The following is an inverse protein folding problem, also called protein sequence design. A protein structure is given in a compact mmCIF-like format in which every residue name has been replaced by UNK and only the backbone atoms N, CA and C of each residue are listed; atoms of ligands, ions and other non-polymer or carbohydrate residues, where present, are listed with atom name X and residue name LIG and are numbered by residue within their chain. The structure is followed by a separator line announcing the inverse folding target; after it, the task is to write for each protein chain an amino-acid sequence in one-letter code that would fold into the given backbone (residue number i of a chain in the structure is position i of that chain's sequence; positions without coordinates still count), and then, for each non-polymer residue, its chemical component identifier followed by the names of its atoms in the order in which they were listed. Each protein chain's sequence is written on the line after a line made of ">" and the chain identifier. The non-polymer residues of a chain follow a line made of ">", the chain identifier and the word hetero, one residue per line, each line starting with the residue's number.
data_IF_723616850299
#
_entry.id   IF_723616850299
#
_cell.length_a   1.000
_cell.length_b   1.000
_cell.length_c   1.000
_cell.angle_alpha   90.00
_cell.angle_beta   90.00
_cell.angle_gamma   90.00
#
_symmetry.space_group_name_H-M   'P 1'
#
loop_
_entity.id
_entity.type
_entity.pdbx_description
1 polymer ?
#
# COMPACT_ATOMS: atom_id res chain seq x y z
N UNK A 1 23.74 7.99 -5.98
CA UNK A 1 23.37 6.51 -6.59
C UNK A 1 21.72 6.12 -6.07
N UNK A 2 20.83 5.89 -6.74
CA UNK A 2 19.17 5.28 -6.70
C UNK A 2 19.00 4.16 -5.86
N UNK A 3 18.75 4.22 -4.74
CA UNK A 3 18.13 2.49 -4.36
C UNK A 3 16.82 2.23 -5.17
N UNK A 4 16.82 1.15 -5.54
CA UNK A 4 15.26 0.63 -5.73
C UNK A 4 14.50 -0.30 -4.92
N UNK A 5 13.49 -0.90 -4.46
CA UNK A 5 12.79 -1.53 -4.19
C UNK A 5 11.85 -2.06 -5.20
N UNK A 6 12.49 -3.13 -5.65
CA UNK A 6 11.20 -3.51 -6.64
C UNK A 6 9.98 -4.85 -6.32
N UNK A 7 8.72 -3.95 -6.10
CA UNK A 7 7.66 -4.99 -5.28
C UNK A 7 7.03 -5.90 -6.40
N UNK A 8 6.93 -7.02 -5.78
CA UNK A 8 6.29 -7.99 -6.91
C UNK A 8 5.58 -8.58 -6.08
N UNK A 9 4.31 -9.03 -7.29
CA UNK A 9 3.19 -9.77 -6.94
C UNK A 9 3.52 -11.34 -6.78
N UNK A 10 2.44 -11.81 -6.51
CA UNK A 10 2.33 -13.46 -6.51
C UNK A 10 2.60 -14.26 -7.89
N UNK A 11 2.07 -13.86 -9.08
CA UNK A 11 2.01 -14.42 -10.40
C UNK A 11 3.69 -14.11 -10.49
N UNK A 12 4.18 -12.84 -10.38
CA UNK A 12 5.28 -12.94 -10.78
C UNK A 12 6.43 -13.81 -10.02
N UNK A 13 6.56 -14.00 -8.62
CA UNK A 13 6.70 -15.07 -7.45
C UNK A 13 6.83 -15.76 -8.35
N UNK A 14 5.38 -16.46 -8.84
CA UNK A 14 5.32 -18.16 -9.15
C UNK A 14 6.24 -18.40 -10.44
N UNK A 15 6.64 -17.28 -11.30
CA UNK A 15 6.92 -17.19 -13.17
C UNK A 15 8.64 -17.43 -12.82
N UNK A 16 9.33 -18.72 -12.70
CA UNK A 16 10.37 -19.33 -13.03
C UNK A 16 11.28 -18.09 -13.74
N UNK A 17 11.17 -17.37 -14.49
CA UNK A 17 11.78 -16.63 -15.37
C UNK A 17 12.11 -15.05 -14.84
N UNK A 18 10.94 -14.90 -14.43
CA UNK A 18 11.22 -13.54 -13.23
C UNK A 18 11.27 -14.00 -12.10
N UNK A 19 11.65 -15.46 -11.27
CA UNK A 19 12.30 -15.37 -10.13
C UNK A 19 13.95 -15.25 -10.63
N UNK A 20 14.51 -15.91 -11.64
CA UNK A 20 15.97 -15.85 -11.60
C UNK A 20 16.47 -14.27 -12.42
N UNK A 21 15.23 -13.45 -12.79
CA UNK A 21 15.67 -11.58 -12.91
C UNK A 21 15.46 -11.41 -11.97
N UNK A 22 14.66 -11.68 -10.69
CA UNK A 22 14.93 -11.00 -8.80
C UNK A 22 15.93 -11.43 -8.59
N UNK A 23 16.92 -12.80 -8.95
CA UNK A 23 17.68 -13.44 -7.82
C UNK A 23 19.04 -12.29 -8.51
N UNK A 24 19.23 -11.96 -9.77
CA UNK A 24 19.81 -11.73 -10.42
C UNK A 24 20.04 -9.70 -10.06
N UNK A 25 18.67 -9.06 -9.83
CA UNK A 25 18.44 -8.11 -9.36
C UNK A 25 18.87 -7.72 -7.89
N UNK A 26 18.71 -8.60 -7.02
CA UNK A 26 18.97 -8.71 -5.45
C UNK A 26 20.24 -8.11 -5.01
N UNK A 27 21.16 -9.11 -6.35
CA UNK A 27 22.67 -9.39 -5.90
C UNK A 27 23.54 -8.33 -6.21
N UNK A 28 22.33 -6.92 -6.51
CA UNK A 28 22.75 -5.89 -6.77
C UNK A 28 23.19 -4.65 -4.85
N UNK A 29 24.04 -4.23 -4.37
CA UNK A 29 24.02 -3.54 -3.44
C UNK A 29 22.71 -2.21 -2.84
N UNK A 30 21.90 -1.97 -3.86
CA UNK A 30 21.16 -0.75 -3.97
C UNK A 30 19.69 -1.46 -4.59
N UNK A 31 19.53 -2.89 -4.39
CA UNK A 31 18.00 -3.09 -4.45
C UNK A 31 17.76 -3.93 -3.37
N UNK A 32 16.03 -3.73 -3.32
CA UNK A 32 15.44 -4.21 -1.85
C UNK A 32 14.15 -5.74 -2.94
N UNK A 33 14.10 -6.25 -3.08
CA UNK A 33 12.92 -7.08 -3.18
C UNK A 33 11.43 -7.01 -1.94
N UNK A 34 10.48 -6.14 -2.14
CA UNK A 34 9.49 -6.34 -1.47
C UNK A 34 8.09 -6.83 -1.98
N UNK A 35 7.54 -6.88 -1.39
CA UNK A 35 5.76 -7.69 -1.59
C UNK A 35 5.07 -6.45 -2.01
N UNK A 36 4.16 -6.96 -3.50
CA UNK A 36 3.05 -5.90 -3.75
C UNK A 36 1.81 -7.34 -3.80
N UNK A 37 1.01 -6.55 -2.78
CA UNK A 37 -0.52 -7.62 -2.77
C UNK A 37 -1.59 -7.28 -3.71
N UNK A 38 -1.85 -8.03 -4.45
CA UNK A 38 -3.24 -8.23 -5.22
C UNK A 38 -4.24 -8.94 -4.26
N UNK A 39 -5.48 -8.41 -3.70
CA UNK A 39 -6.46 -9.39 -2.90
C UNK A 39 -7.01 -10.39 -4.02
N UNK A 40 -7.38 -9.96 -5.25
CA UNK A 40 -8.07 -11.05 -6.78
C UNK A 40 -6.74 -11.75 -7.37
N UNK A 41 -5.41 -11.77 -7.03
CA UNK A 41 -4.44 -12.82 -7.48
C UNK A 41 -3.44 -13.36 -6.88
N UNK A 42 -3.76 -13.20 -5.14
CA UNK A 42 -2.78 -13.86 -3.99
C UNK A 42 -4.21 -14.91 -3.62
N UNK A 43 -3.09 -15.94 -3.52
CA UNK A 43 -4.00 -17.37 -2.65
C UNK A 43 -3.80 -16.97 -1.31
N UNK A 44 -4.92 -17.34 -0.71
CA UNK A 44 -6.56 -17.90 -1.10
C UNK A 44 -7.26 -16.94 -1.68
N UNK A 45 -7.44 -17.18 -3.14
CA UNK A 45 -8.78 -16.46 -3.35
C UNK A 45 -9.65 -17.08 -4.41
N UNK A 46 -11.00 -16.66 -4.48
CA UNK A 46 -12.15 -17.37 -5.28
C UNK A 46 -12.01 -16.04 -6.60
N UNK A 47 -12.65 -16.55 -7.62
CA UNK A 47 -13.59 -15.56 -8.65
C UNK A 47 -14.72 -14.72 -8.05
N UNK A 48 -14.99 -15.49 -6.92
CA UNK A 48 -16.33 -14.48 -6.29
C UNK A 48 -15.75 -13.29 -5.14
N UNK A 49 -14.66 -13.93 -4.57
CA UNK A 49 -13.41 -12.96 -4.06
C UNK A 49 -12.87 -11.60 -4.93
N UNK A 50 -12.48 -11.88 -6.10
CA UNK A 50 -11.73 -10.82 -6.89
C UNK A 50 -13.11 -9.85 -7.54
N UNK A 51 -14.22 -10.23 -7.36
CA UNK A 51 -15.83 -9.65 -7.52
C UNK A 51 -16.04 -8.68 -6.88
N UNK A 52 -15.74 -8.99 -5.60
CA UNK A 52 -16.43 -8.39 -4.03
C UNK A 52 -15.05 -7.83 -3.32
N UNK A 53 -14.30 -7.77 -3.59
CA UNK A 53 -13.02 -7.32 -2.84
C UNK A 53 -11.74 -7.17 -3.68
N UNK A 54 -12.16 -5.80 -4.02
CA UNK A 54 -11.26 -5.19 -5.53
C UNK A 54 -9.94 -4.39 -4.28
N UNK A 55 -10.21 -4.20 -3.06
CA UNK A 55 -9.22 -3.68 -2.28
C UNK A 55 -8.45 -5.02 -0.94
N UNK A 56 -7.76 -4.76 -0.41
CA UNK A 56 -7.37 -6.41 0.37
C UNK A 56 -7.80 -5.74 1.65
N UNK A 57 -8.18 -3.81 1.96
CA UNK A 57 -9.18 -3.67 3.32
C UNK A 57 -10.68 -4.19 3.20
N UNK A 58 -10.46 -4.61 2.11
CA UNK A 58 -12.04 -5.61 2.21
C UNK A 58 -12.19 -6.89 2.67
N UNK A 59 -11.11 -7.62 2.74
CA UNK A 59 -11.22 -9.12 3.10
C UNK A 59 -11.51 -8.99 4.63
N UNK A 60 -11.71 -10.23 4.81
CA UNK A 60 -11.61 -10.67 6.13
C UNK A 60 -10.14 -11.02 6.74
N UNK A 61 -10.16 -10.38 8.25
CA UNK A 61 -9.15 -10.49 8.49
C UNK A 61 -8.05 -11.81 8.69
N UNK A 62 -8.42 -12.95 8.50
CA UNK A 62 -7.77 -14.09 8.28
C UNK A 62 -7.79 -14.59 7.22
N UNK A 63 -8.52 -13.86 5.80
CA UNK A 63 -8.24 -14.29 4.39
C UNK A 63 -7.00 -13.29 4.24
N UNK A 64 -7.16 -11.76 4.97
CA UNK A 64 -5.87 -11.25 4.57
C UNK A 64 -4.69 -11.67 4.77
N UNK A 65 -4.65 -11.99 6.28
CA UNK A 65 -3.56 -12.87 6.98
C UNK A 65 -2.74 -14.32 6.20
N UNK A 66 -3.76 -14.74 5.34
CA UNK A 66 -3.51 -16.27 5.05
C UNK A 66 -3.05 -15.58 3.40
N UNK A 67 -3.33 -14.49 2.49
CA UNK A 67 -2.36 -13.88 1.78
C UNK A 67 -1.14 -13.47 1.65
N UNK A 68 -1.15 -12.56 3.19
CA UNK A 68 -0.12 -12.13 3.03
C UNK A 68 1.07 -13.09 3.35
N UNK A 69 0.59 -14.49 3.83
CA UNK A 69 1.57 -15.35 4.32
C UNK A 69 1.69 -16.25 3.08
N UNK A 70 0.94 -16.53 1.95
CA UNK A 70 1.29 -17.17 0.44
C UNK A 70 2.63 -15.90 -0.35
N UNK A 71 1.81 -14.78 -0.32
CA UNK A 71 2.97 -14.27 -0.96
C UNK A 71 4.31 -14.11 -0.43
N UNK A 72 4.32 -13.87 1.19
CA UNK A 72 5.44 -13.72 1.08
C UNK A 72 6.23 -15.06 1.38
N UNK A 73 5.63 -16.07 1.00
CA UNK A 73 6.22 -17.32 0.69
C UNK A 73 6.78 -17.91 -0.59
N UNK A 74 6.03 -17.07 -1.59
CA UNK A 74 6.21 -16.89 -3.17
C UNK A 74 7.66 -16.11 -3.01
N UNK A 75 7.58 -15.07 -2.53
CA UNK A 75 8.43 -14.42 -2.93
C UNK A 75 9.75 -15.18 -2.19
N UNK A 76 10.05 -15.45 -1.07
CA UNK A 76 10.87 -16.33 -0.01
C UNK A 76 11.45 -16.88 -0.96
N UNK A 77 10.45 -18.17 -1.40
CA UNK A 77 11.04 -19.27 -2.59
C UNK A 77 11.74 -18.91 -3.98
N UNK A 78 11.16 -17.63 -4.35
CA UNK A 78 11.95 -16.71 -5.52
C UNK A 78 13.34 -16.54 -5.56
N UNK A 79 13.09 -16.17 -4.51
CA UNK A 79 14.46 -15.36 -4.62
C UNK A 79 15.83 -15.07 -2.94
N UNK A 80 14.90 -16.57 -2.04
CA UNK A 80 15.72 -17.16 -1.05
C UNK A 80 15.70 -15.77 0.38
N UNK A 81 15.12 -14.92 0.43
CA UNK A 81 15.07 -14.18 1.52
C UNK A 81 13.65 -13.39 1.17
N UNK A 82 13.11 -13.53 2.77
CA UNK A 82 12.06 -13.21 3.11
C UNK A 82 12.02 -11.58 2.82
N UNK A 83 10.31 -10.67 2.07
CA UNK A 83 10.44 -9.34 1.73
C UNK A 83 10.97 -8.73 3.38
N UNK A 84 10.99 -7.45 3.64
CA UNK A 84 11.09 -6.93 4.46
C UNK A 84 9.25 -5.36 4.14
N UNK A 85 9.67 -5.51 3.05
CA UNK A 85 8.42 -3.94 2.46
C UNK A 85 7.44 -4.28 1.84
N UNK A 86 6.56 -4.10 2.25
CA UNK A 86 4.78 -3.97 1.92
C UNK A 86 4.04 -3.16 0.76
N UNK A 87 3.29 -3.70 -0.10
CA UNK A 87 2.67 -2.39 -0.87
C UNK A 87 1.22 -3.02 -0.91
N UNK A 88 -0.02 -2.34 -0.44
CA UNK A 88 -1.08 -2.82 -1.01
C UNK A 88 -1.32 -2.86 -2.12
N UNK A 89 -1.59 -3.72 -3.35
CA UNK A 89 -2.99 -2.92 -4.74
C UNK A 89 -3.64 -2.02 -4.41
N UNK A 90 -4.00 -0.82 -5.34
CA UNK A 90 -4.77 -0.07 -5.23
C UNK A 90 -4.53 0.92 -4.10
N UNK A 91 -3.69 0.63 -3.38
CA UNK A 91 -3.87 1.36 -2.08
C UNK A 91 -4.33 0.74 -0.77
N UNK A 92 -5.25 -0.49 -1.17
CA UNK A 92 -5.86 -0.53 -0.60
C UNK A 92 -5.45 -1.31 1.06
N UNK A 93 -4.95 -0.30 1.63
CA UNK A 93 -4.92 -0.88 3.29
C UNK A 93 -5.31 -0.02 4.35
N UNK A 94 -5.39 -1.09 5.16
CA UNK A 94 -5.89 -0.07 6.72
C UNK A 94 -5.49 -0.16 7.59
N UNK A 95 -5.85 0.03 8.52
CA UNK A 95 -5.24 -0.25 9.73
C UNK A 95 -5.19 -1.56 10.78
N UNK A 96 -6.24 -1.90 10.96
CA UNK A 96 -6.58 -3.56 10.96
C UNK A 96 -5.17 -4.65 10.29
N UNK A 97 -4.92 -3.81 8.96
CA UNK A 97 -3.71 -5.11 8.85
C UNK A 97 -2.45 -4.50 9.04
N UNK A 98 -1.98 -3.77 10.28
CA UNK A 98 -0.68 -3.35 11.00
C UNK A 98 -0.34 -4.71 11.77
N UNK A 99 -1.02 -5.23 12.39
CA UNK A 99 -0.68 -6.24 13.51
C UNK A 99 -0.46 -7.33 12.42
N UNK A 100 -1.32 -7.77 11.39
CA UNK A 100 -0.76 -8.84 10.94
C UNK A 100 0.10 -8.94 9.48
N UNK A 101 0.60 -7.60 9.29
CA UNK A 101 1.98 -7.62 8.50
C UNK A 101 3.24 -7.66 9.44
N UNK A 102 2.89 -6.69 10.89
CA UNK A 102 4.21 -6.94 11.84
C UNK A 102 4.48 -8.63 11.92
N UNK A 103 3.16 -9.52 12.27
CA UNK A 103 3.32 -10.82 12.75
C UNK A 103 4.16 -11.77 11.41
N UNK A 104 3.60 -11.38 9.75
CA UNK A 104 4.51 -12.15 8.83
C UNK A 104 5.93 -10.88 9.22
N UNK A 105 6.23 -10.24 9.75
CA UNK A 105 7.78 -9.80 9.69
C UNK A 105 8.14 -8.47 8.61
N UNK A 106 7.43 -8.26 8.29
CA UNK A 106 7.04 -7.14 7.65
C UNK A 106 7.67 -5.55 8.62
N UNK A 107 8.22 -4.85 8.11
CA UNK A 107 8.75 -3.48 8.58
C UNK A 107 8.54 -2.04 7.91
N UNK A 108 8.56 -2.75 6.88
CA UNK A 108 8.28 -1.55 6.13
C UNK A 108 6.45 -1.65 5.56
N UNK A 109 5.96 -0.20 5.53
CA UNK A 109 4.75 -0.25 4.78
C UNK A 109 4.64 0.88 3.43
N UNK A 110 3.90 0.70 2.66
CA UNK A 110 4.13 1.68 1.75
C UNK A 110 2.89 2.07 0.99
N UNK A 111 1.63 1.86 0.99
CA UNK A 111 0.17 2.45 0.47
C UNK A 111 -0.71 3.55 0.69
N UNK A 112 -0.12 3.98 1.69
CA UNK A 112 -0.45 5.50 2.19
C UNK A 112 -0.18 6.31 1.01
N UNK A 113 -1.07 6.72 0.46
CA UNK A 113 -0.87 8.23 -0.67
C UNK A 113 -1.56 9.18 -0.16
N UNK A 114 -1.32 10.21 0.38
CA UNK A 114 -1.64 11.04 0.84
C UNK A 114 -2.33 12.32 -0.06
N UNK A 115 -3.40 12.54 0.25
CA UNK A 115 -4.71 13.23 -0.55
C UNK A 115 -5.38 12.23 -1.65
N UNK A 116 -5.38 10.71 -1.49
CA UNK A 116 -5.74 9.79 -2.15
C UNK A 116 -6.92 9.48 -0.76
N UNK A 117 -8.21 9.40 -2.16
CA UNK A 117 -9.71 8.91 -1.45
C UNK A 117 -10.27 8.44 -2.42
N UNK A 118 -10.69 7.15 -2.08
CA UNK A 118 -11.41 6.00 -2.76
C UNK A 118 -12.55 5.37 -2.25
N UNK A 119 -13.38 5.94 -0.77
CA UNK A 119 -13.57 5.95 -0.13
C UNK A 119 -15.27 5.77 -0.87
N UNK A 120 -15.80 6.34 -1.72
CA UNK A 120 -16.90 6.11 -2.14
C UNK A 120 -17.02 5.01 -3.11
N UNK A 121 -15.65 4.18 -3.39
CA UNK A 121 -15.76 2.87 -4.26
C UNK A 121 -15.50 2.15 -2.74
N UNK A 122 -15.42 2.20 -1.70
CA UNK A 122 -15.09 0.98 -0.75
C UNK A 122 -13.29 0.83 -0.32
N UNK A 123 -12.88 1.90 -1.17
CA UNK A 123 -11.40 1.94 -1.09
C UNK A 123 -10.70 2.56 0.43
N UNK A 124 -9.28 3.12 -0.23
CA UNK A 124 -8.93 4.03 1.58
C UNK A 124 -9.44 5.15 1.16
N UNK A 125 -9.23 5.56 2.62
CA UNK A 125 -8.75 7.39 2.46
C UNK A 125 -7.98 8.06 3.66
N UNK A 126 -7.04 8.53 2.47
CA UNK A 126 -5.69 8.72 2.85
C UNK A 126 -5.63 10.20 3.01
N UNK A 127 -6.61 10.88 3.24
CA UNK A 127 -7.07 12.24 2.99
C UNK A 127 -6.24 13.14 5.05
N UNK A 128 -5.19 13.88 4.62
CA UNK A 128 -4.89 13.77 6.19
C UNK A 128 -3.86 12.96 6.42
N UNK A 129 -3.03 12.13 6.20
CA UNK A 129 -1.72 11.54 6.29
C UNK A 129 -0.96 12.25 5.83
N UNK A 130 0.36 12.12 6.92
CA UNK A 130 1.41 12.39 6.87
C UNK A 130 2.20 12.54 5.60
N UNK A 131 2.96 13.53 5.09
CA UNK A 131 3.86 13.11 3.84
C UNK A 131 4.51 12.84 4.09
N UNK A 132 5.54 12.44 5.18
CA UNK A 132 6.90 12.04 5.83
C UNK A 132 6.55 10.59 6.53
N UNK A 133 7.50 10.01 6.30
CA UNK A 133 7.58 8.79 6.88
C UNK A 133 7.33 8.64 8.61
N UNK A 134 6.54 7.48 8.77
CA UNK A 134 6.03 7.66 10.16
C UNK A 134 5.53 5.97 10.84
N UNK A 135 5.92 5.71 12.02
CA UNK A 135 5.12 4.89 12.57
C UNK A 135 3.89 4.08 12.43
N UNK A 136 2.91 3.60 12.10
CA UNK A 136 1.75 3.45 12.38
C UNK A 136 1.32 3.02 13.35
N UNK A 137 -0.14 3.68 13.58
CA UNK A 137 -0.94 3.14 14.54
C UNK A 137 -1.82 1.99 14.53
N UNK A 138 -1.88 1.47 15.46
CA UNK A 138 -3.24 0.18 14.59
C UNK A 138 -4.56 0.59 14.91
N UNK A 139 -5.26 1.62 15.27
CA UNK A 139 -6.58 2.04 14.60
C UNK A 139 -6.47 2.71 13.69
N UNK A 140 -5.33 3.81 13.17
CA UNK A 140 -5.84 4.92 12.06
C UNK A 140 -4.62 4.54 11.20
N UNK A 141 -4.66 4.34 10.09
CA UNK A 141 -3.70 4.11 8.95
C UNK A 141 -3.25 5.57 8.51
N UNK A 142 -3.61 7.02 8.89
CA UNK A 142 -3.60 8.26 8.75
C UNK A 142 -2.75 8.62 9.88
N UNK A 143 -2.60 8.25 11.27
CA UNK A 143 -1.93 8.71 12.13
C UNK A 143 -0.45 7.59 12.42
N UNK A 144 0.48 8.76 13.16
CA UNK A 144 1.45 8.85 13.58
C UNK A 144 0.94 7.87 14.98
N UNK A 145 1.58 6.49 15.15
CA UNK A 145 1.43 5.38 16.48
C UNK A 145 2.76 4.72 16.79
N UNK A 146 2.45 3.54 17.45
CA UNK A 146 3.54 3.21 18.58
C UNK A 146 3.91 1.51 17.71
N UNK A 147 3.41 1.22 16.45
CA UNK A 147 3.76 0.29 15.77
C UNK A 147 4.69 -0.29 15.47
N UNK A 148 5.49 -1.03 15.55
CA UNK A 148 6.90 -1.38 14.29
C UNK A 148 6.85 -1.22 13.04
N UNK A 149 6.27 -1.14 12.46
CA UNK A 149 5.65 -1.10 11.10
C UNK A 149 5.63 0.64 11.07
N UNK A 150 6.20 0.88 9.89
CA UNK A 150 7.21 1.93 9.11
C UNK A 150 6.52 2.43 7.92
N UNK A 151 5.64 3.21 7.96
CA UNK A 151 5.19 3.79 6.96
C UNK A 151 6.36 4.87 6.14
N UNK A 152 6.30 4.64 5.07
CA UNK A 152 6.63 5.54 3.85
C UNK A 152 5.95 6.01 2.82
N UNK A 153 5.42 7.38 3.15
CA UNK A 153 3.84 7.16 2.14
C UNK A 153 4.72 7.48 1.17
N UNK A 154 3.50 7.41 -0.53
CA UNK A 154 3.73 7.94 -1.64
C UNK A 154 3.63 9.35 -1.44
N UNK A 155 4.88 9.83 -2.34
CA UNK A 155 4.97 11.64 -2.77
C UNK A 155 3.77 11.82 -3.37
N UNK A 156 2.99 12.59 -2.79
CA UNK A 156 1.57 12.83 -3.14
C UNK A 156 2.05 15.04 -3.19
N UNK A 157 1.46 15.33 -4.04
CA UNK A 157 1.63 17.20 -4.03
C UNK A 157 0.45 17.76 -5.13
N UNK A 158 -0.35 18.49 -4.59
CA UNK A 158 -0.81 19.35 -5.34
C UNK A 158 -0.23 20.19 -6.71
N UNK A 159 -0.96 19.95 -7.79
CA UNK A 159 -0.26 20.23 -9.31
C UNK A 159 0.13 22.02 -9.38
N UNK A 160 -0.71 22.85 -8.50
CA UNK A 160 -0.33 24.20 -8.33
C UNK A 160 0.16 24.37 -7.10
N UNK A 161 0.46 25.34 -6.00
CA UNK A 161 0.54 26.19 -4.75
C UNK A 161 -0.65 26.57 -4.78
N UNK A 162 -0.97 26.19 -3.47
CA UNK A 162 -2.73 26.31 -3.21
C UNK A 162 -2.80 26.86 -1.64
N UNK A 163 -3.56 28.31 -1.58
CA UNK A 163 -3.51 28.42 -0.11
C UNK A 163 -3.63 27.55 1.24
N UNK A 164 -3.00 27.65 1.80
CA UNK A 164 -3.40 26.40 3.60
C UNK A 164 -4.52 26.57 3.93
N UNK A 165 -4.82 27.42 3.83
CA UNK A 165 -6.80 27.32 4.23
C UNK A 165 -7.74 26.48 3.00
N UNK A 166 -7.05 26.34 1.94
CA UNK A 166 -8.19 25.46 1.04
C UNK A 166 -7.34 23.57 1.09
N UNK A 167 -6.19 23.80 1.34
CA UNK A 167 -5.55 22.63 1.97
C UNK A 167 -6.04 22.16 2.94
N UNK A 168 -6.34 22.66 4.05
CA UNK A 168 -7.37 22.74 5.32
C UNK A 168 -8.59 22.32 5.02
N UNK A 169 -9.32 22.85 4.06
CA UNK A 169 -10.58 22.43 3.72
C UNK A 169 -10.83 21.35 3.09
N UNK A 170 -9.37 21.14 2.08
CA UNK A 170 -9.73 19.59 1.34
C UNK A 170 -9.52 18.14 2.16
N UNK A 171 -8.71 18.56 3.45
CA UNK A 171 -8.67 17.40 4.04
C UNK A 171 -10.00 17.50 5.38
N UNK A 172 -11.09 18.15 5.61
CA UNK A 172 -12.04 18.16 6.42
C UNK A 172 -13.05 18.65 5.58
N UNK A 173 -13.15 18.41 4.18
CA UNK A 173 -14.89 18.50 3.19
C UNK A 173 -15.09 17.44 3.52
N UNK A 174 -17.04 17.28 3.76
CA UNK A 174 -17.49 16.31 4.06
C UNK A 174 -17.48 15.24 2.65
N UNK A 175 -17.18 15.54 1.65
CA UNK A 175 -16.65 14.94 0.94
C UNK A 175 -15.63 15.44 0.02
N UNK A 176 -14.32 14.51 -0.29
CA UNK A 176 -13.04 14.82 -0.66
C UNK A 176 -13.28 14.60 -2.52
N UNK A 177 -14.30 13.60 -2.95
CA UNK A 177 -14.80 14.11 -4.20
C UNK A 177 -15.32 15.55 -4.55
N UNK A 178 -16.42 15.61 -3.68
CA UNK A 178 -16.98 17.30 -4.07
C UNK A 178 -15.52 18.22 -4.37
N UNK A 179 -15.04 18.17 -3.06
CA UNK A 179 -13.85 19.12 -3.20
C UNK A 179 -12.70 19.13 -4.20
N UNK A 180 -12.66 18.11 -4.96
CA UNK A 180 -11.64 17.44 -6.12
C UNK A 180 -12.23 18.11 -7.16
N UNK A 181 -13.62 17.97 -7.16
CA UNK A 181 -14.38 18.58 -8.46
C UNK A 181 -13.80 20.37 -8.42
N UNK A 182 -14.09 21.04 -7.34
CA UNK A 182 -14.33 22.17 -7.46
C UNK A 182 -12.94 23.07 -7.50
N UNK A 183 -11.83 22.23 -7.35
CA UNK A 183 -10.29 22.26 -7.51
C UNK A 183 -9.75 22.37 -9.04
N UNK A 184 -10.42 21.06 -9.29
CA UNK A 184 -10.27 20.88 -11.00
C UNK A 184 -11.15 22.51 -11.88
N UNK A 185 -12.42 22.41 -11.36
CA UNK A 185 -12.98 23.72 -12.24
C UNK A 185 -12.35 24.93 -12.29
N UNK A 186 -12.06 25.24 -10.63
CA UNK A 186 -10.62 26.14 -10.70
C UNK A 186 -9.23 25.93 -11.24
N UNK A 187 -8.96 24.64 -11.85
CA UNK A 187 -8.19 24.50 -12.40
C UNK A 187 -6.72 24.25 -11.02
N UNK A 188 -7.19 24.20 -10.17
CA UNK A 188 -6.18 23.74 -9.26
C UNK A 188 -5.78 22.32 -8.65
N UNK A 189 -6.29 21.39 -9.36
CA UNK A 189 -6.01 20.08 -9.65
C UNK A 189 -6.13 19.23 -10.29
#
# INVERSE_FOLDING_TARGET
>A
RVRLTYLVTYPVAQDARSADLLRGLRGGRDTEIGAHHHAWETPPSTEADVRRHPYALQLPSSQFADQVASLSQAITDAIGERPLSYRSGRFGFAASHVSDLERAGYRIESSVAPLFYEGHKGGPDFVGAPPTPYFLAYDNATAPGTSNLLEIPVSAALSRRVPAVLERLYGRAPSPYMTKRVLRTLGIA
#
